data_IF_303979929558
#
_entry.id   IF_303979929558
#
_cell.length_a   1.000
_cell.length_b   1.000
_cell.length_c   1.000
_cell.angle_alpha   90.00
_cell.angle_beta   90.00
_cell.angle_gamma   90.00
#
_symmetry.space_group_name_H-M   'P 1'
#
loop_
_entity.id
_entity.type
_entity.pdbx_description
1 polymer ?
#
# COMPACT_ATOMS: atom_id res chain seq x y z
N UNK A 1 -3.39 5.61 -46.03
CA UNK A 1 -3.12 6.97 -44.98
C UNK A 1 -1.51 6.68 -44.90
N UNK A 2 -0.48 7.29 -45.20
CA UNK A 2 0.71 7.27 -44.88
C UNK A 2 0.87 6.72 -43.83
N UNK A 3 2.31 5.53 -43.70
CA UNK A 3 2.89 5.00 -42.73
C UNK A 3 3.71 5.81 -41.44
N UNK A 4 4.06 7.51 -42.07
CA UNK A 4 4.50 8.25 -40.74
C UNK A 4 3.05 8.98 -40.04
N UNK A 5 1.66 9.00 -40.76
CA UNK A 5 0.85 9.39 -40.10
C UNK A 5 0.74 8.42 -38.89
N UNK A 6 0.76 7.27 -39.27
CA UNK A 6 0.27 5.55 -38.17
C UNK A 6 1.37 5.73 -37.16
N UNK A 7 3.27 6.28 -37.61
CA UNK A 7 3.65 5.95 -35.99
C UNK A 7 3.37 7.81 -35.58
N UNK A 8 3.40 8.55 -35.85
CA UNK A 8 3.03 9.73 -35.19
C UNK A 8 1.67 10.03 -34.60
N UNK A 9 0.43 9.00 -34.74
CA UNK A 9 -0.37 8.57 -34.40
C UNK A 9 0.20 7.84 -32.55
N UNK A 10 0.13 6.40 -33.01
CA UNK A 10 1.17 5.63 -32.33
C UNK A 10 2.13 6.45 -31.28
N UNK A 11 2.84 7.56 -31.65
CA UNK A 11 3.67 8.40 -30.30
C UNK A 11 3.16 8.79 -29.47
N UNK A 12 1.95 9.43 -30.30
CA UNK A 12 0.95 10.23 -29.52
C UNK A 12 0.29 9.72 -28.21
N UNK A 13 -0.38 8.57 -29.11
CA UNK A 13 -1.19 7.76 -27.82
C UNK A 13 0.25 7.16 -26.65
N UNK A 14 1.37 6.94 -26.67
CA UNK A 14 1.82 6.83 -25.69
C UNK A 14 2.27 8.08 -25.26
N UNK A 15 2.87 9.04 -25.47
CA UNK A 15 2.70 10.05 -24.70
C UNK A 15 2.05 10.46 -23.32
N UNK A 16 0.61 10.36 -23.96
CA UNK A 16 -0.39 10.47 -23.65
C UNK A 16 -1.02 9.70 -22.36
N UNK A 17 -0.79 7.95 -22.91
CA UNK A 17 -0.89 7.00 -21.49
C UNK A 17 0.32 7.32 -20.49
N UNK A 18 1.71 7.99 -20.95
CA UNK A 18 2.61 8.19 -20.01
C UNK A 18 1.96 9.34 -19.02
N UNK A 19 1.22 10.03 -19.24
CA UNK A 19 0.71 11.41 -18.45
C UNK A 19 -0.32 10.89 -16.99
N UNK A 20 -0.64 9.05 -17.39
CA UNK A 20 -1.83 8.66 -16.08
C UNK A 20 -0.55 8.29 -15.15
N UNK A 21 -1.06 9.09 -14.08
CA UNK A 21 -0.50 8.76 -13.09
C UNK A 21 -1.01 6.81 -12.56
N UNK A 22 0.82 6.06 -12.15
CA UNK A 22 0.24 4.85 -11.73
C UNK A 22 -0.38 4.68 -10.64
N UNK A 23 -0.45 6.09 -10.00
CA UNK A 23 -1.21 5.66 -8.45
C UNK A 23 -1.99 6.88 -8.29
N UNK A 24 -3.71 6.35 -7.75
CA UNK A 24 -4.62 6.63 -7.77
C UNK A 24 -5.05 6.47 -6.53
N UNK A 25 -5.29 7.89 -5.61
CA UNK A 25 -6.13 7.89 -4.52
C UNK A 25 -7.68 8.31 -4.21
N UNK A 26 -8.06 7.74 -3.76
CA UNK A 26 -9.93 8.36 -2.91
C UNK A 26 -9.84 9.37 -2.20
N UNK A 27 -10.81 9.81 -2.09
CA UNK A 27 -11.10 10.82 -0.99
C UNK A 27 -11.89 9.57 -0.10
N UNK A 28 -11.52 9.89 1.13
CA UNK A 28 -12.19 8.95 2.29
C UNK A 28 -12.55 9.65 3.00
N UNK A 29 -13.47 9.22 4.36
CA UNK A 29 -13.97 9.53 5.61
C UNK A 29 -12.91 10.38 6.83
N UNK A 30 -12.48 11.65 6.91
CA UNK A 30 -11.77 12.27 7.54
C UNK A 30 -11.98 11.27 9.04
N UNK A 31 -12.93 11.22 9.40
CA UNK A 31 -12.83 10.36 10.67
C UNK A 31 -12.75 9.13 10.77
N UNK A 32 -12.83 8.35 9.63
CA UNK A 32 -12.98 6.75 9.24
C UNK A 32 -10.75 6.77 9.51
N UNK A 33 -10.03 7.90 8.78
CA UNK A 33 -9.19 7.90 8.46
C UNK A 33 -7.70 8.18 9.76
N UNK A 34 -8.91 9.54 10.73
CA UNK A 34 -8.66 9.39 11.90
C UNK A 34 -8.30 8.49 13.03
N UNK A 35 -9.35 7.96 13.02
CA UNK A 35 -9.99 6.33 13.82
C UNK A 35 -8.75 5.09 13.75
N UNK A 36 -8.10 5.24 12.11
CA UNK A 36 -6.99 4.32 11.75
C UNK A 36 -5.73 4.77 12.35
N UNK A 37 -5.34 6.40 12.00
CA UNK A 37 -4.22 6.75 12.63
C UNK A 37 -4.06 6.38 14.07
N UNK A 38 -5.38 6.47 14.78
CA UNK A 38 -5.07 6.31 16.08
C UNK A 38 -5.35 5.28 16.71
N UNK A 39 -5.23 3.79 15.71
CA UNK A 39 -5.29 2.30 16.38
C UNK A 39 -3.87 2.08 16.84
N UNK A 40 -3.58 1.60 17.68
CA UNK A 40 -2.41 0.69 18.54
C UNK A 40 -2.60 0.06 18.96
N UNK A 41 -1.89 -1.42 19.58
CA UNK A 41 -2.18 -2.11 20.30
C UNK A 41 -2.37 -1.53 21.52
N UNK A 42 -2.07 -0.67 22.12
CA UNK A 42 -2.47 0.42 23.26
C UNK A 42 -3.84 1.18 23.43
N UNK A 43 -4.33 1.29 22.69
CA UNK A 43 -5.72 2.02 22.33
C UNK A 43 -6.62 1.01 21.75
N UNK A 44 -6.15 -0.27 21.18
CA UNK A 44 -7.10 -0.44 20.60
C UNK A 44 -7.20 -2.24 20.34
N UNK A 45 -5.89 -2.76 21.19
CA UNK A 45 -5.68 -3.98 20.95
C UNK A 45 -5.02 -4.53 19.56
N UNK A 46 -5.03 -3.61 18.20
CA UNK A 46 -4.77 -4.11 17.17
C UNK A 46 -3.43 -3.45 16.94
N UNK A 47 -2.65 -3.86 15.96
CA UNK A 47 -1.42 -3.30 15.76
C UNK A 47 -1.77 -1.63 14.54
N UNK A 48 -0.49 -1.03 14.81
CA UNK A 48 -0.93 0.31 13.90
C UNK A 48 -0.34 0.21 12.89
N UNK A 49 -1.03 0.60 11.54
CA UNK A 49 -0.58 0.58 10.33
C UNK A 49 1.12 0.70 9.72
N UNK A 50 2.34 1.58 11.17
CA UNK A 50 3.34 1.46 10.99
C UNK A 50 3.63 -0.06 10.96
N UNK A 51 3.43 -0.76 12.38
CA UNK A 51 3.69 -2.10 12.57
C UNK A 51 2.89 -2.76 11.45
N UNK A 52 1.78 -3.08 10.90
CA UNK A 52 1.64 -3.99 10.40
C UNK A 52 2.09 -3.64 9.02
N UNK A 53 2.73 -2.66 8.60
CA UNK A 53 4.02 -2.58 7.27
C UNK A 53 4.82 -3.17 7.39
N UNK A 54 5.52 -3.13 8.99
CA UNK A 54 6.92 -3.91 9.28
C UNK A 54 6.59 -5.53 9.35
N UNK A 55 4.95 -6.14 9.61
CA UNK A 55 5.05 -7.53 9.72
C UNK A 55 5.26 -8.03 8.40
N UNK A 56 4.13 -7.07 7.25
CA UNK A 56 4.46 -7.66 5.74
C UNK A 56 5.36 -7.20 5.50
N UNK A 57 6.12 -7.01 5.23
CA UNK A 57 8.08 -6.53 4.86
C UNK A 57 8.84 -7.65 5.28
N UNK A 58 8.35 -8.51 6.69
CA UNK A 58 9.31 -9.87 7.09
C UNK A 58 8.52 -10.62 6.92
N UNK A 59 6.98 -10.98 6.34
CA UNK A 59 6.22 -11.79 5.65
C UNK A 59 5.79 -12.61 7.08
N UNK A 60 5.76 -11.88 8.07
CA UNK A 60 4.76 -12.08 9.53
C UNK A 60 3.69 -11.78 10.06
N UNK A 61 3.01 -11.02 9.19
CA UNK A 61 1.70 -10.71 9.30
C UNK A 61 0.44 -11.23 9.42
N UNK A 62 0.54 -12.45 8.90
CA UNK A 62 -0.31 -13.96 8.73
C UNK A 62 0.39 -14.79 9.85
N UNK A 63 1.33 -14.81 10.35
CA UNK A 63 2.08 -15.69 11.58
C UNK A 63 1.53 -14.48 12.81
N UNK A 64 1.30 -13.30 13.10
CA UNK A 64 0.87 -12.48 13.92
C UNK A 64 -0.54 -12.88 14.09
N UNK A 65 -1.28 -12.82 13.44
CA UNK A 65 -2.86 -12.75 13.53
C UNK A 65 -3.34 -14.19 14.18
N UNK A 66 -2.33 -15.42 13.96
CA UNK A 66 -2.45 -16.47 14.53
C UNK A 66 -1.71 -16.72 15.89
N UNK A 67 0.08 -16.05 15.97
CA UNK A 67 0.35 -16.59 17.16
C UNK A 67 1.04 -15.22 17.46
N UNK A 68 0.62 -13.90 17.89
CA UNK A 68 1.09 -12.60 17.67
C UNK A 68 2.47 -12.67 18.75
N UNK A 69 2.57 -13.57 19.98
CA UNK A 69 3.64 -13.07 20.75
C UNK A 69 5.09 -14.27 19.98
N UNK A 70 4.89 -15.16 19.01
CA UNK A 70 5.75 -15.40 18.02
C UNK A 70 6.44 -15.15 17.50
N UNK A 71 5.34 -14.50 16.56
CA UNK A 71 5.77 -13.56 15.75
C UNK A 71 6.69 -11.94 15.78
N UNK A 72 6.29 -11.47 16.64
CA UNK A 72 7.16 -10.92 17.71
C UNK A 72 7.88 -11.23 17.80
N UNK A 73 8.41 -12.28 18.31
CA UNK A 73 9.88 -12.57 18.60
C UNK A 73 10.62 -12.92 17.83
N UNK A 74 10.36 -13.35 16.95
CA UNK A 74 10.73 -13.73 15.24
C UNK A 74 11.24 -12.31 14.67
N UNK A 75 10.28 -11.12 14.57
CA UNK A 75 10.87 -9.58 14.05
C UNK A 75 11.97 -8.90 15.33
N UNK A 76 11.97 -9.22 16.33
CA UNK A 76 13.25 -8.81 17.30
C UNK A 76 14.28 -9.93 16.93
N UNK A 77 14.37 -10.89 16.26
CA UNK A 77 15.68 -11.47 15.92
C UNK A 77 16.17 -10.94 14.82
N UNK A 78 15.21 -11.06 13.62
CA UNK A 78 15.58 -10.55 11.83
C UNK A 78 16.19 -9.19 12.73
#
# INVERSE_FOLDING_TARGET
>A
MTRRRLALLGALCLALAACAGPVYTTRADPKVVLRELDQSAITSGEPSLPTRNVLYEHGLFEAFGERPAAAIAELHRA
#
